data_IF_631221892681
#
_entry.id   IF_631221892681
#
_cell.length_a   1.000
_cell.length_b   1.000
_cell.length_c   1.000
_cell.angle_alpha   90.00
_cell.angle_beta   90.00
_cell.angle_gamma   90.00
#
_symmetry.space_group_name_H-M   'P 1'
#
loop_
_entity.id
_entity.type
_entity.pdbx_description
1 polymer ?
#
# COMPACT_ATOMS: atom_id res chain seq x y z
N UNK A 1 45.86 47.44 13.04
CA UNK A 1 44.68 47.18 12.54
C UNK A 1 44.63 45.67 12.46
N UNK A 2 43.56 45.45 12.65
CA UNK A 2 42.72 43.77 13.44
C UNK A 2 41.63 43.61 12.15
N UNK A 3 42.55 43.24 11.35
CA UNK A 3 40.83 42.67 10.04
C UNK A 3 40.32 41.91 10.50
N UNK A 4 38.70 41.69 11.38
CA UNK A 4 38.19 40.44 11.40
C UNK A 4 37.35 40.40 10.33
N UNK A 5 37.79 39.06 10.05
CA UNK A 5 37.23 38.37 8.93
C UNK A 5 36.05 37.26 9.91
N UNK A 6 35.00 38.22 8.84
CA UNK A 6 33.32 37.22 9.64
C UNK A 6 33.34 36.39 8.77
N UNK A 7 33.10 34.83 9.44
CA UNK A 7 33.16 33.82 9.01
C UNK A 7 31.24 33.67 9.09
N UNK A 8 30.63 34.11 7.68
CA UNK A 8 29.34 33.88 7.49
C UNK A 8 29.44 32.33 7.39
N UNK A 9 28.49 31.98 8.52
CA UNK A 9 28.19 30.49 8.56
C UNK A 9 26.92 30.36 7.61
N UNK A 10 26.80 29.82 6.53
CA UNK A 10 25.73 29.90 5.96
C UNK A 10 24.73 28.18 6.44
N UNK A 11 23.82 28.93 7.37
CA UNK A 11 23.22 27.21 7.45
C UNK A 11 22.45 26.76 6.38
N UNK A 12 22.85 26.13 6.15
CA UNK A 12 22.19 24.60 5.02
C UNK A 12 20.88 24.52 5.62
N UNK A 13 19.68 25.11 5.75
CA UNK A 13 18.04 24.53 5.57
C UNK A 13 18.13 23.49 4.57
N UNK A 14 18.48 22.27 5.24
CA UNK A 14 17.85 20.73 4.63
C UNK A 14 16.35 20.62 5.04
N UNK A 15 15.66 21.17 4.30
CA UNK A 15 14.30 21.30 3.88
C UNK A 15 14.19 19.87 3.96
N UNK A 16 13.17 19.40 4.89
CA UNK A 16 13.21 17.73 4.82
C UNK A 16 11.82 17.88 4.14
N UNK A 17 11.45 17.71 2.75
CA UNK A 17 10.30 18.17 2.54
C UNK A 17 9.62 16.19 2.63
N UNK A 18 8.81 15.99 3.92
CA UNK A 18 8.52 14.60 3.79
C UNK A 18 7.40 14.33 3.23
N UNK A 19 7.81 14.02 2.02
CA UNK A 19 6.59 13.47 0.89
C UNK A 19 5.91 12.16 1.64
N UNK A 20 4.59 12.78 1.99
CA UNK A 20 3.75 11.81 2.80
C UNK A 20 3.49 10.98 1.48
N UNK A 21 4.23 9.76 1.86
CA UNK A 21 4.13 8.60 0.86
C UNK A 21 3.81 7.65 1.27
N UNK A 22 2.11 7.34 0.70
CA UNK A 22 1.61 6.01 0.94
C UNK A 22 2.29 4.64 1.47
N UNK A 23 1.47 4.34 2.50
CA UNK A 23 1.81 3.41 3.46
C UNK A 23 2.11 2.48 2.42
N UNK A 24 3.71 1.56 2.92
CA UNK A 24 4.45 0.43 2.43
C UNK A 24 3.03 -0.59 2.30
N UNK A 25 2.81 -1.26 0.51
CA UNK A 25 1.72 -1.93 0.59
C UNK A 25 1.92 -3.24 1.22
N UNK A 26 3.20 -3.55 1.37
CA UNK A 26 3.49 -5.06 2.06
C UNK A 26 3.00 -4.37 3.50
N UNK A 27 3.24 -3.57 3.99
CA UNK A 27 2.88 -3.00 5.57
C UNK A 27 1.19 -3.10 5.86
N UNK A 28 0.69 -2.24 4.67
CA UNK A 28 -0.75 -2.53 4.57
C UNK A 28 -1.59 -3.74 4.44
N UNK A 29 -0.65 -4.69 3.68
CA UNK A 29 -1.43 -5.76 3.71
C UNK A 29 -1.44 -7.01 4.62
N UNK A 30 -0.04 -6.75 5.96
CA UNK A 30 0.13 -7.10 6.96
C UNK A 30 -1.06 -6.58 8.01
N UNK A 31 -1.25 -5.10 8.29
CA UNK A 31 -2.30 -4.87 9.03
C UNK A 31 -3.46 -5.22 8.61
N UNK A 32 -4.35 -5.31 7.52
CA UNK A 32 -5.51 -5.35 7.11
C UNK A 32 -5.81 -6.26 6.32
N UNK A 33 -4.98 -7.04 5.39
CA UNK A 33 -5.55 -8.22 4.49
C UNK A 33 -5.61 -9.26 4.90
N UNK A 34 -4.27 -9.20 5.88
CA UNK A 34 -3.49 -10.85 5.97
C UNK A 34 -4.43 -11.72 6.63
N UNK A 35 -4.87 -11.31 7.17
CA UNK A 35 -6.30 -12.22 8.18
C UNK A 35 -6.91 -13.24 7.08
N UNK A 36 -6.95 -13.05 6.28
CA UNK A 36 -8.17 -13.54 5.21
C UNK A 36 -6.97 -14.46 4.08
N UNK A 37 -6.67 -13.65 3.48
CA UNK A 37 -5.32 -13.56 2.50
C UNK A 37 -4.01 -14.56 2.31
N UNK A 38 -3.81 -14.50 3.63
CA UNK A 38 -2.55 -15.18 4.25
C UNK A 38 -3.29 -17.09 4.06
N UNK A 39 -4.44 -17.12 4.50
CA UNK A 39 -4.68 -18.61 4.58
C UNK A 39 -5.98 -19.62 3.84
N UNK A 40 -6.13 -17.90 3.13
CA UNK A 40 -7.72 -18.24 2.13
C UNK A 40 -8.79 -18.27 2.66
N UNK A 41 -9.32 -17.77 3.88
CA UNK A 41 -10.22 -17.76 4.55
C UNK A 41 -11.76 -17.27 3.88
N UNK A 42 -12.63 -17.88 3.97
CA UNK A 42 -13.68 -17.52 3.58
C UNK A 42 -13.94 -17.70 1.96
N UNK A 43 -13.08 -18.20 1.05
CA UNK A 43 -12.50 -17.85 -0.56
C UNK A 43 -11.45 -17.43 -0.75
N UNK A 44 -11.20 -16.59 0.32
CA UNK A 44 -10.32 -15.44 -0.36
C UNK A 44 -8.92 -16.15 -0.92
N UNK A 45 -8.09 -15.33 -2.22
CA UNK A 45 -7.37 -15.42 -3.14
C UNK A 45 -6.45 -15.57 -2.51
N UNK A 46 -5.35 -16.91 -1.91
CA UNK A 46 -4.21 -16.88 -0.96
C UNK A 46 -3.12 -15.67 -1.92
N UNK A 47 -2.23 -14.89 -1.05
CA UNK A 47 -0.90 -14.43 -0.97
C UNK A 47 0.14 -15.43 -2.02
N UNK A 48 0.75 -14.98 -3.58
CA UNK A 48 1.30 -16.34 -3.83
C UNK A 48 0.57 -17.70 -4.86
N UNK A 49 -0.97 -17.16 -4.59
CA UNK A 49 -1.67 -18.53 -5.24
C UNK A 49 -1.94 -17.83 -7.11
N UNK A 50 -0.89 -18.28 -7.78
CA UNK A 50 -0.75 -17.69 -9.16
C UNK A 50 -2.23 -18.06 -9.91
N UNK A 51 -2.92 -19.13 -9.49
CA UNK A 51 -3.83 -19.85 -10.57
C UNK A 51 -5.10 -18.93 -9.79
N UNK A 52 -5.10 -18.69 -8.36
CA UNK A 52 -6.41 -18.03 -7.97
C UNK A 52 -6.33 -16.45 -8.35
N UNK A 53 -4.60 -15.87 -8.34
CA UNK A 53 -4.77 -14.39 -9.03
C UNK A 53 -5.42 -14.43 -9.85
N UNK A 54 -4.75 -15.57 -11.27
CA UNK A 54 -4.70 -14.97 -12.41
C UNK A 54 -6.24 -14.60 -13.76
N UNK A 55 -7.40 -15.38 -12.87
CA UNK A 55 -8.71 -14.45 -13.51
C UNK A 55 -8.88 -13.65 -13.00
N UNK A 56 -8.13 -12.94 -11.90
CA UNK A 56 -8.52 -11.70 -11.11
C UNK A 56 -7.69 -10.50 -11.94
N UNK A 57 -6.75 -10.99 -11.64
CA UNK A 57 -5.60 -9.85 -12.72
C UNK A 57 -5.82 -9.37 -14.28
N UNK A 58 -6.89 -10.28 -14.28
CA UNK A 58 -6.92 -10.26 -15.67
C UNK A 58 -8.40 -9.18 -15.82
N UNK A 59 -8.97 -9.15 -15.30
CA UNK A 59 -10.22 -8.19 -15.04
C UNK A 59 -9.32 -6.39 -14.97
N UNK A 60 -7.70 -6.51 -14.78
CA UNK A 60 -7.54 -5.01 -14.25
C UNK A 60 -7.53 -4.48 -13.03
N UNK A 61 -6.59 -3.72 -12.51
CA UNK A 61 -6.71 -3.06 -11.26
C UNK A 61 -7.41 -2.37 -11.27
N UNK A 62 -8.32 -1.75 -12.16
CA UNK A 62 -9.58 -0.76 -11.68
C UNK A 62 -10.89 -1.45 -11.12
N UNK A 63 -11.15 -2.90 -11.78
CA UNK A 63 -12.03 -3.69 -10.99
C UNK A 63 -11.47 -4.54 -9.71
N UNK A 64 -10.31 -4.56 -9.76
CA UNK A 64 -10.04 -5.14 -8.60
C UNK A 64 -10.00 -4.38 -7.25
N UNK A 65 -9.74 -2.49 -7.31
CA UNK A 65 -9.81 -1.87 -6.68
C UNK A 65 -11.61 -1.65 -6.32
N UNK A 66 -12.30 -1.67 -7.36
CA UNK A 66 -13.68 -1.58 -7.34
C UNK A 66 -14.05 -2.62 -6.01
N UNK A 67 -13.61 -3.88 -6.29
CA UNK A 67 -13.53 -5.07 -4.95
C UNK A 67 -13.26 -4.41 -3.85
N UNK A 68 -12.53 -4.37 -4.16
CA UNK A 68 -11.55 -3.47 -2.67
C UNK A 68 -12.65 -2.59 -1.80
N UNK A 69 -12.59 -1.79 -2.33
CA UNK A 69 -13.38 -0.42 -2.36
C UNK A 69 -14.97 -0.87 -1.53
N UNK A 70 -15.81 -1.48 -2.12
CA UNK A 70 -17.00 -1.90 -1.98
C UNK A 70 -17.23 -3.53 -1.50
N UNK A 71 -16.07 -4.03 -1.34
CA UNK A 71 -16.16 -5.70 -0.59
C UNK A 71 -16.28 -6.61 -1.84
N UNK A 72 -16.79 -7.76 -1.78
CA UNK A 72 -17.30 -8.75 -2.36
C UNK A 72 -17.69 -9.83 -1.37
N UNK A 73 -18.46 -10.31 -1.47
CA UNK A 73 -19.31 -11.75 -0.76
C UNK A 73 -18.62 -11.32 0.80
N UNK A 74 -17.82 -12.65 1.21
CA UNK A 74 -17.30 -12.20 2.92
C UNK A 74 -16.26 -11.43 2.63
N UNK A 75 -15.52 -10.55 1.83
CA UNK A 75 -14.70 -9.75 1.83
C UNK A 75 -15.22 -8.22 1.99
N UNK A 76 -15.32 -7.65 3.24
CA UNK A 76 -15.76 -6.02 3.60
C UNK A 76 -15.30 -5.10 2.95
N UNK A 77 -16.17 -4.30 3.05
CA UNK A 77 -15.09 -2.92 1.77
C UNK A 77 -14.00 -2.59 2.84
N UNK A 78 -12.98 -1.99 2.11
CA UNK A 78 -11.77 -1.93 2.25
C UNK A 78 -10.90 -2.85 3.21
N UNK A 79 -11.20 -4.08 3.29
CA UNK A 79 -11.03 -5.37 4.03
C UNK A 79 -10.76 -4.86 5.23
N UNK A 80 -12.25 -4.19 5.45
CA UNK A 80 -12.21 -3.58 7.37
C UNK A 80 -11.32 -2.29 7.32
N UNK A 81 -10.33 -1.98 6.22
CA UNK A 81 -9.43 -1.16 6.87
C UNK A 81 -9.85 0.62 6.62
N UNK A 82 -10.79 0.99 7.81
CA UNK A 82 -11.86 2.34 7.41
C UNK A 82 -10.74 3.43 7.67
N UNK A 83 -9.23 3.63 8.07
CA UNK A 83 -8.81 4.35 8.72
C UNK A 83 -7.25 4.55 7.39
N UNK A 84 -7.29 3.26 6.55
CA UNK A 84 -6.49 3.15 4.99
C UNK A 84 -7.20 4.35 4.48
N UNK A 85 -6.09 5.04 3.25
CA UNK A 85 -6.71 6.03 2.08
C UNK A 85 -6.84 5.31 0.96
N UNK A 86 -7.66 5.57 -0.17
CA UNK A 86 -7.44 4.66 -1.15
C UNK A 86 -6.05 4.37 -1.49
N UNK A 87 -4.95 5.13 -1.83
CA UNK A 87 -3.51 4.87 -2.31
C UNK A 87 -3.08 3.82 -1.17
N UNK A 88 -3.33 3.78 0.10
CA UNK A 88 -2.91 2.62 0.95
C UNK A 88 -3.75 1.52 0.45
N UNK A 89 -4.67 1.48 0.08
CA UNK A 89 -5.05 0.10 -0.02
C UNK A 89 -5.01 -0.02 -1.75
N UNK A 90 -4.60 0.65 -2.35
CA UNK A 90 -4.10 0.10 -3.91
C UNK A 90 -2.74 -0.01 -3.71
N UNK A 91 -1.87 0.51 -2.70
CA UNK A 91 -0.53 -0.15 -2.84
C UNK A 91 -0.52 -1.80 -2.39
N UNK A 92 -1.75 -2.27 -1.29
CA UNK A 92 -1.74 -3.30 -0.47
C UNK A 92 -2.30 -4.29 -1.42
N UNK A 93 -2.89 -3.63 -2.55
CA UNK A 93 -3.79 -4.74 -3.76
C UNK A 93 -2.82 -4.47 -4.63
N UNK A 94 -1.37 -4.04 -5.26
CA UNK A 94 -0.58 -4.22 -5.97
C UNK A 94 0.44 -4.91 -5.34
N UNK A 95 0.54 -5.06 -3.75
CA UNK A 95 1.08 -5.52 -3.39
C UNK A 95 1.15 -7.12 -3.11
N UNK A 96 -0.14 -7.16 -3.51
CA UNK A 96 -0.93 -8.88 -3.68
C UNK A 96 -0.51 -9.58 -4.86
N UNK A 97 -1.25 -8.46 -5.62
CA UNK A 97 -0.72 -8.81 -7.07
C UNK A 97 0.63 -9.03 -7.59
N UNK A 98 1.72 -8.95 -6.87
CA UNK A 98 3.08 -8.86 -7.57
C UNK A 98 3.14 -9.92 -6.85
N UNK A 99 3.16 -10.42 -5.86
CA UNK A 99 3.53 -12.05 -5.19
C UNK A 99 2.61 -12.96 -6.37
N UNK A 100 1.60 -12.65 -7.42
CA UNK A 100 1.18 -13.31 -7.85
C UNK A 100 1.38 -13.56 -9.25
N UNK A 101 2.44 -12.79 -9.98
CA UNK A 101 3.25 -12.73 -10.92
C UNK A 101 4.07 -13.78 -11.20
#
# INVERSE_FOLDING_TARGET
MKTITSAIISAALLAFTSLASAADGQTVYQQSCQSCHAAGVAGAPKLGDKDAWAPRIATGMDALMNTVMNGKNAMPPKGACMSCSDDDLKAATQYMVDQAK
#
